data_IF_372650551442
#
_entry.id   IF_372650551442
#
_cell.length_a   1.000
_cell.length_b   1.000
_cell.length_c   1.000
_cell.angle_alpha   90.00
_cell.angle_beta   90.00
_cell.angle_gamma   90.00
#
_symmetry.space_group_name_H-M   'P 1'
#
loop_
_entity.id
_entity.type
_entity.pdbx_description
1 polymer ?
#
# COMPACT_ATOMS: atom_id res chain seq x y z
N UNK A 1 7.41 -14.16 -13.91
CA UNK A 1 7.02 -13.29 -13.90
C UNK A 1 6.76 -12.82 -12.77
N UNK A 2 6.60 -11.36 -12.60
CA UNK A 2 7.12 -10.99 -11.03
C UNK A 2 5.39 -10.13 -10.50
N UNK A 3 4.55 -11.08 -9.72
CA UNK A 3 3.37 -10.29 -9.36
C UNK A 3 3.69 -8.72 -8.95
N UNK A 4 2.89 -8.32 -9.62
CA UNK A 4 2.77 -6.83 -8.84
C UNK A 4 2.77 -6.76 -8.00
N UNK A 5 3.23 -5.26 -6.93
CA UNK A 5 2.74 -4.45 -5.55
C UNK A 5 1.90 -3.48 -6.01
N UNK A 6 1.27 -3.07 -5.10
CA UNK A 6 0.24 -1.62 -5.40
C UNK A 6 0.93 -0.86 -4.65
N UNK A 7 1.31 -1.80 -3.30
CA UNK A 7 1.77 -0.46 -2.25
C UNK A 7 3.16 -0.91 -1.77
N UNK A 8 4.35 0.12 -1.59
CA UNK A 8 5.50 -0.38 -0.86
C UNK A 8 5.13 -0.20 0.45
N UNK A 9 5.48 -1.50 1.49
CA UNK A 9 5.50 -1.63 2.56
C UNK A 9 6.58 -2.13 3.47
N UNK A 10 6.87 -1.76 4.46
CA UNK A 10 8.17 -2.69 5.55
C UNK A 10 7.07 -3.81 5.93
N UNK A 11 8.38 -4.83 5.62
CA UNK A 11 8.52 -6.17 6.34
C UNK A 11 7.50 -6.74 4.96
N UNK A 12 7.39 -6.16 3.88
CA UNK A 12 6.36 -6.98 2.97
C UNK A 12 7.28 -8.08 2.93
N UNK A 13 6.27 -9.41 2.55
CA UNK A 13 6.77 -10.87 2.40
C UNK A 13 6.98 -11.04 1.03
N UNK A 14 6.91 -9.95 -0.38
CA UNK A 14 6.99 -10.02 -1.69
C UNK A 14 8.16 -10.92 -2.08
N UNK A 15 9.35 -11.11 -1.53
CA UNK A 15 10.64 -11.32 -2.09
C UNK A 15 10.34 -12.84 -1.33
N UNK A 16 9.70 -13.00 -0.01
CA UNK A 16 9.89 -14.37 0.43
C UNK A 16 8.55 -15.74 -0.29
N UNK A 17 7.95 -14.95 -0.73
CA UNK A 17 6.35 -15.16 -0.92
C UNK A 17 6.49 -16.53 -1.49
N UNK A 18 7.13 -16.79 -2.67
CA UNK A 18 7.26 -17.85 -3.97
C UNK A 18 8.14 -19.09 -2.59
N UNK A 19 9.03 -18.70 -1.44
CA UNK A 19 9.12 -19.36 -0.53
C UNK A 19 8.45 -20.35 0.15
N UNK A 20 7.67 -19.35 0.32
CA UNK A 20 6.79 -19.77 1.60
C UNK A 20 5.44 -20.80 1.42
N UNK A 21 4.96 -20.57 -0.17
CA UNK A 21 3.83 -20.91 -0.66
C UNK A 21 5.08 -22.57 -1.25
N UNK A 22 5.85 -22.60 -1.36
CA UNK A 22 6.92 -24.15 -1.46
C UNK A 22 6.46 -24.88 -0.21
N UNK A 23 5.93 -24.07 1.26
CA UNK A 23 5.64 -25.35 2.00
C UNK A 23 4.15 -25.31 2.62
N UNK A 24 3.15 -24.93 1.18
CA UNK A 24 2.13 -24.95 1.12
C UNK A 24 1.21 -26.09 0.44
N UNK A 25 0.16 -26.29 0.94
CA UNK A 25 -0.93 -27.50 -0.30
C UNK A 25 -1.13 -26.55 -1.35
N UNK A 26 -0.80 -27.46 -2.55
CA UNK A 26 -1.28 -26.86 -4.00
C UNK A 26 -2.08 -26.18 -4.03
N UNK A 27 -3.20 -26.40 -3.21
CA UNK A 27 -4.63 -25.92 -3.16
C UNK A 27 -4.93 -26.22 -1.85
N UNK A 28 -6.22 -24.64 -1.27
CA UNK A 28 -6.80 -24.68 -0.25
C UNK A 28 -7.92 -24.11 -0.30
N UNK A 29 -8.80 -24.89 0.25
CA UNK A 29 -10.53 -23.83 0.13
C UNK A 29 -10.35 -22.31 0.57
N UNK A 30 -9.71 -21.65 1.30
CA UNK A 30 -9.57 -20.59 1.80
C UNK A 30 -8.16 -20.42 2.85
N UNK A 31 -7.52 -19.72 2.03
CA UNK A 31 -6.28 -18.80 2.47
C UNK A 31 -6.92 -17.29 3.55
N UNK A 32 -6.62 -17.43 4.90
CA UNK A 32 -6.75 -16.62 5.83
C UNK A 32 -5.46 -15.37 5.78
N UNK A 33 -5.13 -14.41 5.72
CA UNK A 33 -4.19 -13.49 5.90
C UNK A 33 -4.21 -12.40 7.32
N UNK A 34 -4.03 -12.67 8.73
CA UNK A 34 -4.80 -11.91 9.73
C UNK A 34 -3.94 -10.71 9.67
N UNK A 35 -2.31 -10.44 9.26
CA UNK A 35 -1.76 -9.16 9.29
C UNK A 35 -1.06 -9.11 7.66
N UNK A 36 -1.91 -8.54 7.12
CA UNK A 36 -1.89 -8.36 5.45
C UNK A 36 -1.06 -7.54 5.27
N UNK A 37 -0.52 -6.56 5.86
CA UNK A 37 0.41 -5.11 5.67
C UNK A 37 0.14 -5.08 3.80
N UNK A 38 0.85 -5.19 2.93
CA UNK A 38 0.46 -4.61 1.78
C UNK A 38 -0.35 -6.09 0.75
N UNK A 39 -0.36 -7.04 1.64
CA UNK A 39 -1.16 -8.30 1.60
C UNK A 39 -0.55 -9.49 0.33
N UNK A 40 1.12 -9.06 0.46
CA UNK A 40 2.03 -9.71 -0.37
C UNK A 40 1.52 -11.30 -0.52
N UNK A 41 1.57 -12.20 0.92
CA UNK A 41 1.08 -13.59 0.25
C UNK A 41 -0.89 -13.74 -0.52
N UNK A 42 -1.27 -13.33 0.09
CA UNK A 42 -2.79 -13.14 -1.10
C UNK A 42 -2.58 -12.56 -2.32
N UNK A 43 -1.70 -11.69 -2.37
CA UNK A 43 -1.42 -11.42 -3.86
C UNK A 43 -0.90 -12.68 -4.66
N UNK A 44 0.18 -13.54 -3.86
CA UNK A 44 0.74 -14.61 -4.18
C UNK A 44 -0.10 -15.70 -4.46
N UNK A 45 -1.14 -16.10 -3.12
CA UNK A 45 -2.12 -17.26 -3.52
C UNK A 45 -2.80 -17.07 -4.61
N UNK A 46 -3.20 -15.86 -4.84
CA UNK A 46 -4.37 -15.75 -6.22
C UNK A 46 -3.38 -16.16 -7.30
N UNK A 47 -2.75 -15.37 -7.44
CA UNK A 47 -1.46 -15.53 -8.82
C UNK A 47 -1.30 -17.36 -8.90
N UNK A 48 -0.75 -17.40 -7.73
CA UNK A 48 -0.69 -18.91 -8.13
C UNK A 48 -1.85 -20.11 -8.03
N UNK A 49 -2.95 -19.43 -8.40
CA UNK A 49 -4.50 -20.05 -7.82
C UNK A 49 -4.39 -20.97 -6.79
N UNK A 50 -3.66 -20.86 -5.44
CA UNK A 50 -3.80 -21.99 -4.82
C UNK A 50 -5.42 -21.56 -3.86
N UNK A 51 -5.75 -20.69 -4.12
CA UNK A 51 -6.90 -20.53 -3.13
C UNK A 51 -7.98 -19.38 -3.97
N UNK A 52 -9.25 -19.56 -4.27
CA UNK A 52 -9.85 -18.31 -4.58
C UNK A 52 -10.47 -17.96 -3.49
N UNK A 53 -10.60 -18.20 -2.54
CA UNK A 53 -11.26 -17.33 -1.68
C UNK A 53 -9.98 -16.75 -0.51
N UNK A 54 -9.79 -15.60 -0.05
CA UNK A 54 -8.94 -15.28 0.41
C UNK A 54 -9.61 -14.22 1.47
N UNK A 55 -9.13 -14.39 2.74
CA UNK A 55 -9.56 -13.22 3.48
C UNK A 55 -8.18 -12.77 4.22
N UNK A 56 -8.30 -11.04 3.86
CA UNK A 56 -7.39 -9.83 4.45
C UNK A 56 -7.98 -9.29 5.23
N UNK A 57 -6.76 -9.39 6.70
CA UNK A 57 -6.95 -9.11 7.50
C UNK A 57 -5.74 -7.73 7.87
N UNK A 58 -6.14 -6.57 8.84
CA UNK A 58 -5.09 -5.82 8.93
C UNK A 58 -5.99 -4.50 10.15
N UNK A 59 -5.17 -4.20 11.21
CA UNK A 59 -5.56 -3.23 12.13
C UNK A 59 -5.44 -2.03 11.98
N UNK A 60 -4.19 -1.53 11.13
CA UNK A 60 -4.58 -0.55 10.11
C UNK A 60 -5.28 -0.26 9.29
N UNK A 61 -6.98 0.46 9.95
CA UNK A 61 -7.81 0.40 8.86
C UNK A 61 -8.02 1.44 7.87
N UNK A 62 -7.02 2.60 7.90
CA UNK A 62 -6.79 3.62 6.44
C UNK A 62 -6.21 2.53 5.56
N UNK A 63 -5.41 1.39 6.13
CA UNK A 63 -4.56 0.26 4.70
C UNK A 63 -5.24 -0.19 4.52
N UNK A 64 -6.01 -1.22 5.81
CA UNK A 64 -7.40 -2.23 5.12
C UNK A 64 -7.95 -1.27 4.30
N UNK A 65 -8.91 -0.56 4.36
CA UNK A 65 -9.67 0.53 3.83
C UNK A 65 -9.01 0.62 2.16
N UNK A 66 -7.37 0.85 2.24
CA UNK A 66 -6.81 1.03 0.76
C UNK A 66 -6.86 -0.10 0.20
N UNK A 67 -6.51 -1.23 1.22
CA UNK A 67 -6.63 -2.75 -0.29
C UNK A 67 -7.87 -3.03 -0.71
N UNK A 68 -8.97 -2.43 0.18
CA UNK A 68 -10.29 -2.62 0.05
C UNK A 68 -10.72 -2.14 -1.64
N UNK A 69 -10.25 -0.68 -1.63
CA UNK A 69 -10.24 0.31 -3.00
C UNK A 69 -9.73 -0.31 -4.01
N UNK A 70 -8.39 -0.87 -3.52
CA UNK A 70 -7.46 -1.38 -4.93
C UNK A 70 -7.79 -2.49 -5.31
N UNK A 71 -9.00 -2.97 -4.43
CA UNK A 71 -9.31 -4.60 -5.13
C UNK A 71 -10.52 -4.12 -5.67
N UNK A 72 -11.71 -3.14 -4.88
CA UNK A 72 -12.73 -3.14 -5.88
C UNK A 72 -13.26 -2.09 -6.65
N UNK A 73 -12.27 -0.65 -6.35
CA UNK A 73 -12.60 0.37 -7.48
C UNK A 73 -11.26 0.77 -8.01
N UNK A 74 -10.19 -0.08 -8.38
CA UNK A 74 -9.14 0.49 -9.28
C UNK A 74 -8.65 1.68 -9.78
N UNK A 75 -9.88 1.49 -11.09
CA UNK A 75 -9.95 2.99 -11.85
C UNK A 75 -9.62 3.97 -10.51
N UNK A 76 -10.92 4.00 -9.96
CA UNK A 76 -10.78 5.17 -8.92
C UNK A 76 -9.27 5.16 -8.43
N UNK A 77 -8.75 4.54 -7.65
CA UNK A 77 -7.90 4.77 -6.30
C UNK A 77 -6.67 5.52 -7.92
N UNK A 78 -6.64 4.62 -9.19
CA UNK A 78 -5.70 5.02 -10.06
C UNK A 78 -5.41 6.71 -10.15
N UNK A 79 -6.92 7.50 -10.57
CA UNK A 79 -7.20 8.41 -10.88
C UNK A 79 -6.91 9.76 -10.01
N UNK A 80 -7.64 9.08 -9.17
CA UNK A 80 -7.26 10.01 -7.43
C UNK A 80 -6.13 10.00 -7.36
N UNK A 81 -5.12 8.53 -6.99
CA UNK A 81 -3.20 9.03 -6.73
C UNK A 81 -2.41 9.91 -7.93
N UNK A 82 -3.19 9.43 -8.95
CA UNK A 82 -2.65 10.07 -10.33
C UNK A 82 -2.56 12.05 -10.14
N UNK A 83 -3.83 12.51 -9.96
CA UNK A 83 -3.77 13.91 -9.25
C UNK A 83 -3.19 14.36 -8.31
N UNK A 84 -2.70 13.04 -7.34
CA UNK A 84 -2.18 14.17 -6.10
C UNK A 84 -0.71 13.94 -6.38
N UNK A 85 -0.41 12.75 -7.59
CA UNK A 85 0.96 12.85 -7.94
C UNK A 85 1.14 13.89 -9.07
N UNK A 86 0.72 14.45 -9.51
CA UNK A 86 1.13 15.63 -10.13
C UNK A 86 0.73 17.07 -9.79
N UNK A 87 -0.19 16.78 -8.61
CA UNK A 87 -0.84 18.12 -7.90
C UNK A 87 0.53 18.72 -7.29
N UNK A 88 1.74 17.95 -6.54
CA UNK A 88 2.92 17.70 -5.64
C UNK A 88 4.17 18.39 -5.96
N UNK A 89 4.28 18.04 -7.92
CA UNK A 89 4.90 18.49 -8.42
C UNK A 89 5.69 20.38 -8.35
N UNK A 90 4.86 20.86 -8.27
CA UNK A 90 5.82 22.60 -8.31
C UNK A 90 6.24 23.04 -6.74
N UNK A 91 5.54 21.84 -5.64
CA UNK A 91 5.94 22.28 -4.50
C UNK A 91 5.93 21.11 -3.15
N UNK A 92 6.90 20.11 -3.53
CA UNK A 92 6.77 18.15 -3.90
C UNK A 92 6.78 18.39 -1.86
N UNK A 93 7.51 19.02 -1.27
CA UNK A 93 7.89 19.42 0.54
C UNK A 93 6.34 20.25 1.03
N UNK A 94 6.58 21.21 0.45
CA UNK A 94 5.15 21.64 1.55
C UNK A 94 3.80 21.10 1.06
N UNK A 95 3.60 20.32 -0.40
CA UNK A 95 2.46 19.69 -1.10
C UNK A 95 2.53 18.61 0.29
N UNK A 96 3.66 17.81 0.88
CA UNK A 96 3.26 16.33 1.29
C UNK A 96 3.46 16.74 2.69
N UNK A 97 3.68 17.51 3.41
CA UNK A 97 2.91 18.30 4.62
C UNK A 97 1.45 18.33 4.64
N UNK A 98 1.10 19.27 3.71
CA UNK A 98 -0.27 19.66 3.74
C UNK A 98 -1.41 18.31 3.54
N UNK A 99 -0.95 17.49 3.35
CA UNK A 99 -1.17 16.02 2.69
C UNK A 99 -1.41 15.46 4.07
N UNK A 100 -0.13 15.29 4.72
CA UNK A 100 -0.14 14.59 5.67
C UNK A 100 -1.04 15.27 7.00
N UNK A 101 -0.78 16.56 7.25
CA UNK A 101 -2.10 17.17 7.64
C UNK A 101 -3.54 16.33 7.11
N UNK A 102 -4.13 16.72 5.94
CA UNK A 102 -5.22 16.65 5.75
C UNK A 102 -5.39 15.32 6.12
N UNK A 103 -4.23 14.24 6.22
CA UNK A 103 -4.79 12.39 6.33
C UNK A 103 -4.94 12.73 7.87
N UNK A 104 -3.97 13.33 8.49
CA UNK A 104 -4.10 13.39 10.32
C UNK A 104 -5.59 13.57 10.39
N UNK A 105 -6.70 14.29 9.51
CA UNK A 105 -7.74 14.88 10.19
C UNK A 105 -8.44 13.82 9.27
N UNK A 106 -8.77 13.56 7.89
CA UNK A 106 -9.20 12.46 7.17
C UNK A 106 -9.05 10.91 7.13
N UNK A 107 -8.16 10.29 7.56
CA UNK A 107 -7.81 9.07 7.30
C UNK A 107 -7.78 8.48 5.99
N UNK A 108 -7.73 9.31 5.18
CA UNK A 108 -8.14 9.03 3.49
C UNK A 108 -7.28 7.93 3.25
N UNK A 109 -7.59 7.01 2.42
CA UNK A 109 -6.65 5.72 2.09
C UNK A 109 -6.04 5.84 0.95
N UNK A 110 -6.40 6.87 0.47
CA UNK A 110 -5.83 7.01 -1.20
C UNK A 110 -4.49 8.49 -0.73
N UNK A 111 -5.06 9.37 0.16
CA UNK A 111 -3.85 9.93 0.67
C UNK A 111 -2.89 8.88 1.59
N UNK A 112 -3.22 7.90 2.61
CA UNK A 112 -2.13 7.17 2.95
C UNK A 112 -1.12 6.59 1.64
N UNK A 113 -2.03 6.10 0.74
CA UNK A 113 -0.91 5.81 -0.59
C UNK A 113 0.25 6.41 -1.06
N UNK A 114 -0.53 7.83 -1.11
CA UNK A 114 0.70 9.16 -1.57
C UNK A 114 1.28 9.16 -0.55
N UNK A 115 1.13 9.45 0.69
CA UNK A 115 2.51 9.46 1.67
C UNK A 115 3.54 8.18 1.91
N UNK A 116 2.90 6.65 1.68
CA UNK A 116 3.21 5.52 1.82
C UNK A 116 4.25 5.41 0.84
N UNK A 117 4.18 6.25 -0.16
CA UNK A 117 5.25 6.27 -1.59
C UNK A 117 5.95 7.28 -1.37
N UNK A 118 6.07 8.28 -0.85
CA UNK A 118 6.65 9.60 -0.57
C UNK A 118 7.20 9.64 1.00
N UNK A 119 7.25 8.77 1.90
CA UNK A 119 7.56 9.05 3.18
C UNK A 119 8.91 8.24 3.04
N UNK A 120 10.07 8.53 4.41
CA UNK A 120 11.13 7.95 4.35
C UNK A 120 10.96 6.38 4.79
N UNK A 121 11.86 5.63 3.72
CA UNK A 121 11.85 4.00 3.87
C UNK A 121 10.76 3.51 3.99
N UNK A 122 9.28 4.19 3.16
CA UNK A 122 8.13 3.55 2.92
C UNK A 122 7.52 2.90 4.62
N UNK A 123 7.88 3.65 5.56
CA UNK A 123 7.63 3.18 7.05
C UNK A 123 6.29 3.57 6.62
N UNK A 124 5.62 3.20 7.85
CA UNK A 124 4.42 3.56 8.49
C UNK A 124 4.42 3.66 10.10
N UNK A 125 4.15 4.73 10.17
CA UNK A 125 4.47 4.89 12.01
C UNK A 125 3.09 5.95 12.21
N UNK A 126 3.00 5.69 13.65
CA UNK A 126 2.02 6.88 14.00
C UNK A 126 2.78 6.88 15.53
N UNK A 127 1.83 8.34 15.57
CA UNK A 127 2.24 8.65 17.32
C UNK A 127 1.06 8.62 18.27
N UNK A 128 1.70 8.77 19.37
CA UNK A 128 0.24 8.47 20.47
C UNK A 128 -1.26 8.63 20.03
N UNK A 129 -1.31 9.73 19.29
CA UNK A 129 -2.66 10.58 19.17
C UNK A 129 -3.07 9.37 17.78
N UNK A 130 -2.80 8.60 17.34
CA UNK A 130 -2.64 8.08 16.07
C UNK A 130 -2.78 8.63 14.64
N UNK A 131 -1.54 9.98 14.80
CA UNK A 131 -1.54 10.80 13.78
C UNK A 131 -0.24 10.59 13.07
N UNK A 132 -0.39 10.37 12.05
CA UNK A 132 1.12 9.62 10.83
C UNK A 132 1.97 10.80 11.03
N UNK A 133 3.29 10.12 11.33
CA UNK A 133 4.45 11.32 11.34
C UNK A 133 5.50 11.02 10.78
N UNK A 134 5.17 10.36 9.73
CA UNK A 134 6.70 10.09 8.80
C UNK A 134 7.13 11.76 8.11
N UNK A 135 8.17 11.53 7.92
CA UNK A 135 8.63 13.08 7.28
C UNK A 135 8.76 12.57 5.66
N UNK A 136 8.78 13.57 4.51
CA UNK A 136 9.23 13.13 3.17
C UNK A 136 10.12 12.80 2.55
N UNK A 137 10.58 11.91 2.44
CA UNK A 137 11.71 10.95 1.47
C UNK A 137 12.48 12.13 0.30
N UNK A 138 13.21 13.04 0.36
CA UNK A 138 13.92 14.00 -0.41
C UNK A 138 14.68 13.64 -1.77
N UNK A 139 14.44 12.30 -1.66
CA UNK A 139 15.38 11.46 -2.76
C UNK A 139 13.75 11.23 -4.05
N UNK A 140 13.04 11.17 -3.01
CA UNK A 140 11.85 10.48 -4.28
C UNK A 140 10.41 11.01 -4.56
N UNK A 141 10.54 12.11 -5.29
CA UNK A 141 9.59 12.62 -6.29
C UNK A 141 8.90 11.96 -7.14
N UNK A 142 9.15 10.16 -6.84
CA UNK A 142 8.78 9.66 -7.88
C UNK A 142 8.81 9.14 -9.28
N UNK A 143 8.09 8.46 -10.01
CA UNK A 143 8.43 8.21 -11.05
C UNK A 143 7.77 9.24 -11.94
N UNK A 144 8.98 10.07 -12.46
CA UNK A 144 8.63 11.29 -13.69
C UNK A 144 7.96 10.43 -15.11
N UNK A 145 7.81 10.09 -15.36
CA UNK A 145 7.18 9.50 -17.01
C UNK A 145 8.19 10.63 -18.06
N UNK A 146 9.34 10.61 -18.33
CA UNK A 146 9.77 11.01 -18.96
C UNK A 146 9.23 10.25 -20.56
N UNK A 147 8.69 10.81 -21.50
CA UNK A 147 7.83 10.21 -22.35
C UNK A 147 8.74 10.16 -23.43
#
# INVERSE_FOLDING_TARGET
MRVPQAIPYQGSKRKLANQIIDFMPNRVERFIEPFAGSAAMSMAISYNKISENIWINEINKPLAELLELIINSPGYVSDVYEKLWNEQLDNPQDYYLKKRKEFNYSQDPIILLYLLVRCVKNAVRYNEKGEFNQSPDKRRLGWIGKG
#
